data_IF_020916961515
#
_entry.id   IF_020916961515
#
_cell.length_a   1.000
_cell.length_b   1.000
_cell.length_c   1.000
_cell.angle_alpha   90.00
_cell.angle_beta   90.00
_cell.angle_gamma   90.00
#
_symmetry.space_group_name_H-M   'P 1'
#
loop_
_entity.id
_entity.type
_entity.pdbx_description
1 polymer ?
#
# COMPACT_ATOMS: atom_id res chain seq x y z
N UNK A 1 21.75 -5.18 -2.42
CA UNK A 1 20.87 -6.35 -1.69
C UNK A 1 19.78 -5.56 -2.66
N UNK A 2 18.78 -6.58 -3.61
CA UNK A 2 17.90 -6.53 -4.28
C UNK A 2 16.70 -7.00 -3.08
N UNK A 3 15.38 -5.69 -3.63
CA UNK A 3 14.39 -6.01 -2.69
C UNK A 3 13.18 -5.94 -3.91
N UNK A 4 11.77 -6.39 -3.11
CA UNK A 4 10.77 -6.50 -3.55
C UNK A 4 9.63 -5.67 -2.68
N UNK A 5 8.85 -4.83 -3.33
CA UNK A 5 7.67 -4.09 -2.73
C UNK A 5 6.65 -4.55 -2.92
N UNK A 6 5.89 -4.82 -2.07
CA UNK A 6 4.44 -5.23 -2.65
C UNK A 6 3.35 -4.52 -2.38
N UNK A 7 3.14 -3.88 -3.13
CA UNK A 7 1.98 -2.93 -3.55
C UNK A 7 0.37 -3.66 -3.32
N UNK A 8 0.05 -3.23 -2.61
CA UNK A 8 -1.88 -3.30 -1.85
C UNK A 8 -2.67 -2.33 -2.18
N UNK A 9 -3.39 -1.73 -1.36
CA UNK A 9 -4.32 -0.36 -1.62
C UNK A 9 -3.20 1.01 -1.68
N UNK A 10 -2.27 0.82 -1.45
CA UNK A 10 -1.24 2.06 -1.60
C UNK A 10 -0.34 2.26 -2.68
N UNK A 11 -1.44 2.12 -3.90
CA UNK A 11 -0.89 2.42 -4.91
C UNK A 11 -0.51 4.00 -5.80
N UNK A 12 0.67 4.42 -5.10
CA UNK A 12 1.23 5.32 -5.20
C UNK A 12 2.96 5.31 -4.89
N UNK A 13 3.50 6.33 -5.82
CA UNK A 13 5.01 6.58 -5.53
C UNK A 13 5.65 7.72 -4.08
N UNK A 14 4.28 8.73 -4.26
CA UNK A 14 4.86 9.96 -3.49
C UNK A 14 3.99 9.28 -1.85
N UNK A 15 5.12 9.35 -1.21
CA UNK A 15 5.14 9.49 0.52
C UNK A 15 4.51 7.93 0.87
N UNK A 16 5.43 6.78 -0.37
CA UNK A 16 4.93 5.50 0.40
C UNK A 16 6.17 4.97 1.22
N UNK A 17 5.79 4.43 2.46
CA UNK A 17 7.03 4.65 3.59
C UNK A 17 7.99 3.28 2.96
N UNK A 18 7.36 1.61 2.93
CA UNK A 18 7.67 0.71 1.85
C UNK A 18 8.76 1.35 0.57
N UNK A 19 8.15 1.64 -0.08
CA UNK A 19 8.86 2.30 -1.58
C UNK A 19 10.30 3.15 -0.95
N UNK A 20 10.40 4.01 -0.13
CA UNK A 20 11.07 4.87 0.47
C UNK A 20 12.14 3.72 0.79
N UNK A 21 11.66 2.89 1.93
CA UNK A 21 12.77 1.95 3.07
C UNK A 21 13.16 0.74 1.80
N UNK A 22 12.67 0.56 1.06
CA UNK A 22 13.11 -0.20 -0.43
C UNK A 22 14.11 0.63 -1.07
N UNK A 23 13.83 1.63 -1.02
CA UNK A 23 14.82 2.11 -1.80
C UNK A 23 16.05 2.63 -1.49
N UNK A 24 15.98 2.99 -0.28
CA UNK A 24 16.99 3.20 0.72
C UNK A 24 18.20 1.66 0.78
N UNK A 25 17.63 0.72 1.16
CA UNK A 25 18.25 -0.71 1.90
C UNK A 25 18.49 -1.29 0.52
N UNK A 26 17.62 -1.04 -0.69
CA UNK A 26 17.99 -1.88 -2.42
C UNK A 26 19.14 -1.42 -3.20
N UNK A 27 19.95 -0.96 -3.02
CA UNK A 27 20.82 -0.68 -4.13
C UNK A 27 21.21 -1.24 -5.09
N UNK A 28 20.68 -2.73 -5.45
CA UNK A 28 21.31 -3.44 -6.25
C UNK A 28 19.69 -3.37 -7.24
N UNK A 29 18.52 -2.84 -6.95
CA UNK A 29 17.32 -2.58 -7.30
C UNK A 29 16.27 -2.90 -6.86
N UNK A 30 15.42 -2.62 -7.48
CA UNK A 30 13.83 -2.93 -6.48
C UNK A 30 13.04 -3.39 -7.64
N UNK A 31 11.82 -4.50 -7.60
CA UNK A 31 10.73 -4.85 -8.28
C UNK A 31 9.69 -4.66 -7.57
N UNK A 32 8.77 -3.64 -8.25
CA UNK A 32 7.53 -3.54 -7.56
C UNK A 32 6.77 -5.33 -7.55
N UNK A 33 6.05 -5.36 -7.35
CA UNK A 33 4.72 -6.49 -7.29
C UNK A 33 3.41 -6.35 -6.54
N UNK A 34 2.45 -6.49 -7.50
CA UNK A 34 1.07 -6.68 -7.02
C UNK A 34 -0.30 -7.68 -7.84
N UNK A 35 -0.54 -8.49 -6.70
CA UNK A 35 -0.71 -9.60 -6.53
C UNK A 35 -2.26 -9.40 -7.03
N UNK A 36 -3.13 -9.87 -8.00
CA UNK A 36 -4.65 -9.12 -8.13
C UNK A 36 -4.89 -10.83 -7.24
N UNK A 37 -5.93 -10.99 -6.40
CA UNK A 37 -6.54 -12.05 -5.74
C UNK A 37 -8.05 -12.12 -5.81
N UNK A 38 -8.44 -12.05 -6.92
CA UNK A 38 -10.41 -12.02 -7.42
C UNK A 38 -11.05 -12.96 -6.16
N UNK A 39 -10.46 -13.71 -5.87
CA UNK A 39 -11.00 -14.74 -4.83
C UNK A 39 -11.81 -14.10 -3.12
N UNK A 40 -10.88 -13.32 -2.54
CA UNK A 40 -10.83 -12.31 -1.93
C UNK A 40 -11.66 -11.06 -2.16
N UNK A 41 -11.34 -10.62 -3.74
CA UNK A 41 -12.40 -9.38 -3.68
C UNK A 41 -14.01 -10.17 -3.92
N UNK A 42 -14.12 -11.41 -4.18
CA UNK A 42 -15.54 -11.66 -4.18
C UNK A 42 -15.99 -12.24 -2.67
N UNK A 43 -14.88 -12.38 -2.23
CA UNK A 43 -15.87 -12.98 -0.62
C UNK A 43 -16.06 -11.73 -0.24
N UNK A 44 -15.51 -10.15 -0.06
CA UNK A 44 -15.62 -9.03 0.25
C UNK A 44 -16.60 -8.35 -0.31
N UNK A 45 -17.32 -8.80 -1.40
CA UNK A 45 -18.34 -7.89 -2.39
C UNK A 45 -17.62 -6.93 -2.50
N UNK A 46 -16.43 -6.69 -3.51
CA UNK A 46 -16.23 -5.62 -3.71
C UNK A 46 -16.49 -5.47 -5.05
N UNK A 47 -16.91 -4.25 -4.91
CA UNK A 47 -17.84 -3.71 -6.02
C UNK A 47 -16.98 -3.37 -7.48
N UNK A 48 -17.49 -3.91 -8.79
CA UNK A 48 -17.03 -3.81 -9.96
C UNK A 48 -16.35 -2.87 -10.17
N UNK A 49 -16.73 -1.34 -9.89
CA UNK A 49 -16.32 0.33 -10.03
C UNK A 49 -15.19 -0.07 -9.48
N UNK A 50 -15.20 -0.39 -8.18
CA UNK A 50 -13.56 -0.38 -6.94
C UNK A 50 -12.67 -1.18 -7.66
N UNK A 51 -12.69 -2.32 -8.34
CA UNK A 51 -11.49 -2.97 -9.16
C UNK A 51 -11.15 -2.17 -10.05
N UNK A 52 -12.66 -1.39 -11.40
CA UNK A 52 -12.14 -0.81 -12.58
C UNK A 52 -11.18 0.35 -12.15
N UNK A 53 -11.38 1.05 -10.93
CA UNK A 53 -10.82 2.20 -10.21
C UNK A 53 -9.20 1.71 -10.16
N UNK A 54 -8.79 0.67 -9.31
CA UNK A 54 -8.09 -0.07 -8.55
C UNK A 54 -7.04 -0.50 -9.89
N UNK A 55 -7.45 -1.24 -10.94
CA UNK A 55 -6.61 -1.62 -12.54
C UNK A 55 -6.35 0.05 -12.71
N UNK A 56 -7.01 1.03 -12.79
CA UNK A 56 -6.75 2.56 -13.80
C UNK A 56 -5.50 2.61 -12.51
N UNK A 57 -5.88 2.66 -11.26
CA UNK A 57 -4.27 3.28 -10.59
C UNK A 57 -3.16 2.68 -10.42
N UNK A 58 -3.55 1.01 -11.22
CA UNK A 58 -2.34 0.09 -11.23
C UNK A 58 -1.59 0.55 -12.43
N UNK A 59 -2.30 0.93 -13.50
CA UNK A 59 -1.74 1.52 -14.71
C UNK A 59 -0.74 2.74 -14.71
N UNK A 60 -1.56 3.24 -13.74
CA UNK A 60 -0.52 5.06 -13.34
C UNK A 60 0.41 4.52 -12.52
N UNK A 61 0.32 3.46 -11.75
CA UNK A 61 1.09 3.45 -10.54
C UNK A 61 2.52 2.55 -11.61
N UNK A 62 2.44 1.76 -12.19
CA UNK A 62 3.04 1.06 -13.52
C UNK A 62 3.88 2.38 -13.96
N UNK A 63 3.47 3.25 -14.48
CA UNK A 63 4.06 4.21 -15.41
C UNK A 63 5.00 4.71 -14.23
N UNK A 64 4.22 5.67 -12.80
CA UNK A 64 5.54 6.05 -12.05
C UNK A 64 6.57 5.34 -11.91
N UNK A 65 6.30 3.85 -11.80
CA UNK A 65 7.58 3.16 -11.19
C UNK A 65 8.49 3.06 -12.33
N UNK A 66 8.43 2.48 -13.29
CA UNK A 66 9.08 2.89 -14.69
C UNK A 66 9.75 3.73 -14.95
N UNK A 67 8.77 5.01 -14.90
CA UNK A 67 9.66 6.24 -14.54
C UNK A 67 10.87 6.95 -13.45
N UNK A 68 10.74 5.95 -13.06
CA UNK A 68 12.23 5.45 -11.97
C UNK A 68 13.16 4.12 -12.17
N UNK A 69 12.97 3.35 -13.06
CA UNK A 69 13.20 2.88 -13.33
C UNK A 69 12.97 1.14 -12.47
N UNK A 70 12.12 1.44 -12.09
CA UNK A 70 11.54 -0.20 -10.99
C UNK A 70 10.51 -0.90 -11.99
N UNK A 71 11.02 -1.70 -12.40
CA UNK A 71 9.23 -2.61 -13.15
C UNK A 71 8.16 -3.26 -11.81
N UNK A 72 7.20 -3.00 -12.35
CA UNK A 72 6.00 -3.74 -11.41
C UNK A 72 5.55 -4.83 -12.44
N UNK A 73 5.67 -5.60 -11.29
CA UNK A 73 4.82 -7.22 -11.71
C UNK A 73 3.91 -7.96 -11.26
N UNK A 74 2.46 -8.05 -12.30
CA UNK A 74 1.15 -8.23 -11.80
C UNK A 74 1.11 -10.04 -11.97
N UNK A 75 0.60 -10.10 -10.76
CA UNK A 75 0.37 -12.16 -10.57
C UNK A 75 -1.31 -12.03 -10.36
N UNK A 76 -1.61 -13.15 -10.88
CA UNK A 76 -2.71 -13.66 -10.56
C UNK A 76 -2.66 -14.73 -9.82
N UNK A 77 -3.86 -14.49 -8.36
CA UNK A 77 -3.97 -16.04 -7.49
C UNK A 77 -4.95 -16.43 -7.56
N UNK A 78 -5.10 -17.69 -7.60
CA UNK A 78 -6.59 -18.61 -7.44
C UNK A 78 -7.06 -18.59 -5.80
N UNK A 79 -6.01 -18.58 -4.68
CA UNK A 79 -6.55 -18.28 -3.92
C UNK A 79 -5.60 -17.53 -2.58
N UNK A 80 -6.07 -16.78 -1.99
CA UNK A 80 -5.25 -16.04 -0.86
C UNK A 80 -3.99 -16.67 -0.15
N UNK A 81 -4.40 -18.25 -0.03
CA UNK A 81 -3.33 -19.15 0.71
C UNK A 81 -2.00 -18.98 -0.12
N UNK A 82 -2.12 -18.59 -1.80
CA UNK A 82 -1.46 -19.09 -2.66
C UNK A 82 -0.38 -17.96 -3.00
N UNK A 83 -0.71 -16.62 -2.33
CA UNK A 83 -0.02 -15.07 -2.11
C UNK A 83 1.88 -15.50 -1.66
N UNK A 84 1.62 -16.09 -0.73
CA UNK A 84 3.13 -16.31 0.22
C UNK A 84 3.86 -17.31 -1.30
N UNK A 85 3.66 -18.03 -1.38
CA UNK A 85 3.86 -18.83 -2.76
C UNK A 85 4.58 -18.60 -3.88
N UNK A 86 3.61 -17.31 -4.42
CA UNK A 86 4.30 -16.57 -5.60
C UNK A 86 5.38 -15.17 -5.50
N UNK A 87 5.05 -14.56 -4.11
CA UNK A 87 6.25 -13.84 -3.91
C UNK A 87 7.30 -15.07 -3.63
N UNK A 88 7.28 -15.52 -2.84
CA UNK A 88 8.40 -16.67 -3.02
C UNK A 88 9.33 -17.18 -3.57
N UNK A 89 8.24 -17.70 -5.35
CA UNK A 89 8.60 -17.59 -6.22
C UNK A 89 8.96 -16.40 -6.96
N UNK A 90 8.23 -15.38 -7.23
CA UNK A 90 9.16 -13.69 -8.02
C UNK A 90 10.62 -13.56 -7.09
N UNK A 91 10.68 -13.65 -6.03
CA UNK A 91 12.02 -13.53 -5.27
C UNK A 91 13.29 -14.34 -5.54
N UNK A 92 12.96 -15.70 -5.38
CA UNK A 92 14.00 -16.99 -5.77
C UNK A 92 14.26 -16.69 -7.05
N UNK A 93 13.29 -16.44 -8.19
CA UNK A 93 13.63 -15.95 -10.07
C UNK A 93 14.09 -14.60 -10.34
N UNK A 94 14.24 -13.97 -9.36
CA UNK A 94 15.26 -12.67 -9.35
C UNK A 94 16.04 -12.53 -8.32
N UNK A 95 16.13 -13.56 -7.50
CA UNK A 95 17.52 -13.43 -6.41
C UNK A 95 16.82 -11.90 -5.85
N UNK A 96 16.18 -11.50 -5.05
CA UNK A 96 15.49 -10.87 -4.15
C UNK A 96 15.73 -11.31 -2.48
N UNK A 97 16.32 -10.47 -2.12
CA UNK A 97 16.44 -11.09 -0.39
C UNK A 97 15.80 -10.00 0.72
N UNK A 98 14.69 -9.35 0.04
CA UNK A 98 13.75 -8.31 1.08
C UNK A 98 12.81 -8.38 0.86
N UNK A 99 11.57 -8.30 1.47
CA UNK A 99 9.86 -8.23 0.92
C UNK A 99 9.64 -6.90 2.01
N UNK A 100 8.93 -5.93 1.32
CA UNK A 100 8.79 -4.36 1.71
C UNK A 100 7.40 -4.45 1.30
N UNK A 101 6.76 -3.78 2.76
CA UNK A 101 5.38 -3.59 2.29
C UNK A 101 4.48 -2.59 3.57
N UNK A 102 3.61 -1.89 3.23
CA UNK A 102 2.69 -0.75 3.97
C UNK A 102 1.86 -1.98 4.71
N UNK A 103 1.34 -2.06 6.02
CA UNK A 103 0.42 -2.75 6.90
C UNK A 103 -0.98 -2.59 6.06
N UNK A 104 -1.69 -3.06 6.58
CA UNK A 104 -2.93 -3.40 6.55
C UNK A 104 -3.28 -3.38 7.72
N UNK A 105 -4.73 -2.79 8.15
CA UNK A 105 -5.08 -3.39 9.69
C UNK A 105 -6.31 -4.52 9.78
N UNK A 106 -7.11 -4.34 9.04
CA UNK A 106 -8.21 -5.49 8.70
C UNK A 106 -7.95 -6.87 8.82
N UNK A 107 -8.79 -7.23 9.45
CA UNK A 107 -8.59 -8.89 10.13
C UNK A 107 -7.84 -9.80 9.04
N UNK A 108 -8.44 -9.82 8.57
CA UNK A 108 -8.05 -10.98 7.28
C UNK A 108 -6.99 -10.55 6.84
N UNK A 109 -6.52 -9.35 6.49
CA UNK A 109 -5.49 -8.54 5.93
C UNK A 109 -3.88 -9.03 7.01
N UNK A 110 -4.39 -8.66 7.79
CA UNK A 110 -3.24 -9.27 8.98
C UNK A 110 -2.94 -10.54 9.12
N UNK A 111 -4.54 -11.22 8.75
CA UNK A 111 -3.85 -13.18 8.71
C UNK A 111 -3.17 -13.11 7.59
N UNK A 112 -3.12 -12.50 6.58
CA UNK A 112 -2.66 -12.57 5.02
C UNK A 112 -1.25 -12.03 5.61
N UNK A 113 -1.08 -11.17 5.84
CA UNK A 113 0.45 -10.51 6.17
C UNK A 113 1.30 -11.45 7.37
N UNK A 114 0.42 -11.77 8.47
CA UNK A 114 1.14 -12.92 9.22
C UNK A 114 1.82 -14.24 7.93
N UNK A 115 0.80 -14.27 7.81
CA UNK A 115 0.94 -16.03 7.17
C UNK A 115 2.35 -15.68 5.69
N UNK A 116 1.82 -15.02 5.01
CA UNK A 116 3.33 -14.28 4.09
C UNK A 116 4.49 -14.20 4.78
N UNK A 117 4.87 -13.70 6.20
CA UNK A 117 6.06 -13.15 6.56
C UNK A 117 6.54 -14.12 7.11
N UNK A 118 5.78 -14.56 7.40
CA UNK A 118 6.53 -16.42 8.51
C UNK A 118 6.92 -17.30 7.61
N UNK A 119 5.81 -17.64 6.23
CA UNK A 119 6.78 -18.44 5.21
C UNK A 119 7.98 -17.82 4.51
N UNK A 120 7.88 -16.43 4.29
CA UNK A 120 8.93 -16.18 3.75
C UNK A 120 10.85 -16.15 4.37
N UNK A 121 10.32 -15.41 5.69
CA UNK A 121 11.00 -15.34 6.94
C UNK A 121 11.87 -17.17 7.12
N UNK A 122 11.29 -18.10 6.61
CA UNK A 122 11.52 -19.52 6.78
C UNK A 122 12.14 -20.13 5.80
N UNK A 123 12.10 -18.76 4.63
CA UNK A 123 12.75 -19.28 3.42
C UNK A 123 13.99 -18.18 3.27
N UNK A 124 14.33 -17.73 4.15
CA UNK A 124 15.66 -16.68 4.31
C UNK A 124 15.37 -15.57 3.57
N UNK A 125 13.69 -15.39 3.15
CA UNK A 125 13.89 -13.66 2.82
C UNK A 125 12.96 -12.93 4.01
N UNK A 126 13.64 -11.43 4.31
CA UNK A 126 13.14 -11.02 5.33
C UNK A 126 12.48 -10.18 4.69
N UNK A 127 10.88 -10.19 6.00
CA UNK A 127 9.47 -9.26 5.98
C UNK A 127 10.04 -7.59 6.46
N UNK A 128 9.70 -6.52 5.99
CA UNK A 128 9.43 -5.44 6.52
C UNK A 128 8.72 -4.89 5.92
N UNK A 129 7.48 -4.39 7.40
CA UNK A 129 6.23 -3.83 7.14
C UNK A 129 6.15 -3.06 8.25
N UNK A 130 5.73 -1.82 7.11
CA UNK A 130 5.93 -0.17 7.99
C UNK A 130 3.98 0.18 7.94
N UNK A 131 3.97 0.58 9.24
CA UNK A 131 2.70 1.76 9.06
C UNK A 131 3.01 2.83 8.32
N UNK A 132 2.15 3.03 7.67
CA UNK A 132 2.14 3.86 6.34
C UNK A 132 0.15 4.72 6.25
N UNK A 133 -0.58 4.19 6.93
CA UNK A 133 -1.75 4.24 6.72
C UNK A 133 -2.33 4.80 7.87
N UNK A 134 -2.06 5.36 8.86
CA UNK A 134 -2.49 5.87 10.07
C UNK A 134 -1.12 6.82 10.55
N UNK A 135 -1.42 7.73 11.66
CA UNK A 135 -0.34 9.03 11.67
C UNK A 135 0.08 8.04 13.23
N UNK A 136 -0.97 7.58 13.51
CA UNK A 136 -0.38 6.89 14.98
C UNK A 136 -0.51 5.73 14.71
N UNK A 137 0.66 4.68 14.61
CA UNK A 137 0.04 3.15 14.80
C UNK A 137 -0.55 2.72 15.71
N UNK A 138 -1.61 1.64 15.26
CA UNK A 138 -2.48 0.86 16.35
C UNK A 138 -1.56 0.98 17.48
N UNK A 139 -2.83 0.93 18.45
CA UNK A 139 -1.82 0.35 19.60
C UNK A 139 -1.07 0.93 20.77
N UNK A 140 -0.31 2.40 19.60
CA UNK A 140 0.84 3.06 20.51
C UNK A 140 0.21 4.07 21.50
N UNK A 141 -1.90 4.78 21.32
CA UNK A 141 -2.32 5.48 22.12
C UNK A 141 -2.97 4.31 23.15
N UNK A 142 -2.59 4.42 24.49
CA UNK A 142 -3.01 3.60 25.58
C UNK A 142 -3.29 4.28 27.13
N UNK A 143 -4.25 3.71 27.56
CA UNK A 143 -4.65 4.57 28.69
C UNK A 143 -2.67 4.06 29.90
N UNK A 144 -2.87 4.87 30.73
CA UNK A 144 -1.88 5.03 31.83
C UNK A 144 -1.53 3.06 32.10
N UNK A 145 -2.48 2.42 31.99
CA UNK A 145 -2.55 0.72 32.74
C UNK A 145 -1.81 0.19 31.73
N UNK A 146 -1.76 0.92 30.41
CA UNK A 146 -1.43 0.20 29.07
C UNK A 146 -2.38 -0.64 28.30
N UNK A 147 -3.76 -0.24 28.60
CA UNK A 147 -4.83 -0.96 28.07
C UNK A 147 -5.44 0.09 26.84
N UNK A 148 -6.08 -0.59 26.13
CA UNK A 148 -6.82 -0.11 24.74
C UNK A 148 -8.26 1.12 25.76
N UNK A 149 -8.37 2.23 25.01
CA UNK A 149 -9.32 2.99 25.73
C UNK A 149 -10.81 2.32 24.62
N UNK A 150 -12.00 2.05 25.44
CA UNK A 150 -13.21 1.65 25.40
C UNK A 150 -13.96 2.81 25.20
N UNK A 151 -13.79 3.97 25.57
CA UNK A 151 -14.79 5.21 25.29
C UNK A 151 -13.68 6.83 24.23
N UNK A 152 -14.03 7.30 23.26
CA UNK A 152 -13.78 8.02 22.35
C UNK A 152 -13.36 9.17 23.11
N UNK A 153 -14.35 9.69 23.61
CA UNK A 153 -13.48 11.25 24.14
C UNK A 153 -12.05 11.20 25.21
N UNK A 154 -11.87 10.45 25.95
CA UNK A 154 -10.30 9.93 26.71
C UNK A 154 -9.36 9.76 25.30
N UNK A 155 -9.60 8.70 24.19
CA UNK A 155 -9.07 8.28 23.53
C UNK A 155 -8.24 9.38 22.90
N UNK A 156 -9.53 10.10 22.13
CA UNK A 156 -9.22 11.81 21.37
C UNK A 156 -7.91 12.77 21.81
N UNK A 157 -8.66 12.87 23.63
CA UNK A 157 -7.62 13.75 24.08
C UNK A 157 -6.51 13.35 24.39
N UNK A 158 -5.48 11.94 24.52
CA UNK A 158 -4.49 11.26 24.77
C UNK A 158 -3.55 11.30 23.23
N UNK A 159 -4.44 10.61 22.20
CA UNK A 159 -3.94 11.17 20.90
C UNK A 159 -4.07 12.53 20.34
N UNK A 160 -4.48 13.29 20.83
CA UNK A 160 -4.05 14.98 20.35
C UNK A 160 -2.69 15.15 20.86
N UNK A 161 -2.64 14.82 22.71
CA UNK A 161 -1.82 15.04 23.39
C UNK A 161 -0.25 14.08 22.90
N UNK A 162 -0.42 13.23 22.30
CA UNK A 162 0.93 12.25 21.72
C UNK A 162 0.85 12.94 20.05
N UNK A 163 0.13 13.27 19.58
CA UNK A 163 0.66 13.92 18.49
C UNK A 163 1.30 15.78 18.56
N UNK A 164 0.56 16.15 19.58
CA UNK A 164 1.09 17.61 19.69
C UNK A 164 2.61 17.47 20.51
N UNK A 165 2.80 16.63 20.82
CA UNK A 165 3.89 16.80 22.09
C UNK A 165 5.16 16.08 20.95
N UNK A 166 4.66 15.06 20.15
CA UNK A 166 5.93 14.91 19.49
C UNK A 166 6.05 14.88 17.57
N UNK A 167 6.03 16.04 17.43
CA UNK A 167 6.39 16.89 16.24
C UNK A 167 6.79 16.06 14.92
N UNK A 168 7.87 15.23 15.18
CA UNK A 168 8.67 14.09 14.33
C UNK A 168 7.43 13.04 13.88
N UNK A 169 6.37 13.24 14.22
CA UNK A 169 5.78 11.50 14.18
C UNK A 169 5.16 11.82 12.96
N UNK A 170 4.65 12.87 12.12
CA UNK A 170 4.12 12.94 10.84
C UNK A 170 5.60 13.14 9.98
N UNK A 171 6.20 12.03 9.35
CA UNK A 171 7.28 12.09 8.83
C UNK A 171 6.52 11.85 7.02
N UNK A 172 7.19 12.83 6.01
CA UNK A 172 7.19 12.75 4.65
C UNK A 172 7.85 11.60 3.86
N UNK A 173 7.72 11.21 3.74
CA UNK A 173 9.18 9.89 2.53
C UNK A 173 9.34 10.49 1.06
N UNK A 174 10.28 10.86 0.88
CA UNK A 174 10.69 11.93 -0.75
C UNK A 174 10.58 10.74 -1.64
N UNK A 175 10.06 11.16 -2.78
CA UNK A 175 10.06 10.55 -3.52
C UNK A 175 11.41 9.52 -3.93
N UNK A 176 11.73 7.97 -4.11
CA UNK A 176 12.63 7.37 -4.72
C UNK A 176 13.23 8.07 -5.41
N UNK A 177 14.91 7.74 -5.09
CA UNK A 177 15.90 8.37 -6.33
C UNK A 177 15.67 7.50 -7.43
N UNK A 178 16.00 7.53 -8.50
CA UNK A 178 15.58 6.44 -10.18
C UNK A 178 16.92 5.66 -9.65
N UNK A 179 16.35 4.65 -9.45
CA UNK A 179 16.98 3.31 -9.16
C UNK A 179 17.63 2.62 -10.50
N UNK A 180 18.53 1.68 -10.55
CA UNK A 180 19.29 0.86 -11.52
C UNK A 180 17.94 0.35 -11.95
N UNK A 181 18.30 0.08 -13.75
CA UNK A 181 16.73 -0.57 -14.51
C UNK A 181 17.49 -1.96 -14.41
N UNK A 182 16.72 -2.43 -13.73
CA UNK A 182 17.68 -4.05 -13.74
C UNK A 182 16.68 -4.63 -15.47
N UNK A 183 17.11 -5.63 -15.59
CA UNK A 183 16.75 -6.29 -17.28
C UNK A 183 15.44 -6.89 -16.63
N UNK A 184 14.55 -6.21 -16.41
CA UNK A 184 13.09 -6.70 -15.98
C UNK A 184 12.05 -6.12 -16.53
N UNK A 185 11.07 -6.40 -17.40
CA UNK A 185 9.83 -5.73 -17.67
C UNK A 185 8.69 -5.66 -16.83
N UNK A 186 7.95 -4.77 -16.62
CA UNK A 186 6.98 -4.70 -16.56
C UNK A 186 5.79 -5.44 -17.22
N UNK A 187 5.38 -6.04 -16.44
CA UNK A 187 3.97 -6.66 -17.07
C UNK A 187 2.96 -5.76 -17.56
N UNK A 188 1.93 -6.48 -18.38
CA UNK A 188 0.81 -5.31 -19.34
C UNK A 188 -0.26 -5.64 -17.41
N UNK A 189 -0.73 -4.30 -17.21
CA UNK A 189 -1.91 -4.16 -16.21
C UNK A 189 -2.75 -4.98 -16.97
N UNK A 190 -3.89 -5.71 -16.60
CA UNK A 190 -5.27 -5.91 -17.14
C UNK A 190 -6.78 -5.07 -17.25
N UNK A 191 -6.79 -4.58 -18.36
CA UNK A 191 -7.60 -3.36 -18.13
C UNK A 191 -8.97 -3.86 -18.13
N UNK A 192 -9.67 -4.98 -18.06
CA UNK A 192 -10.48 -6.05 -17.15
C UNK A 192 -10.28 -7.01 -16.43
N UNK A 193 -10.99 -7.55 -15.93
CA UNK A 193 -11.20 -8.61 -15.18
C UNK A 193 -12.53 -9.38 -15.30
N UNK A 194 -12.64 -10.67 -15.58
CA UNK A 194 -13.80 -11.84 -15.82
C UNK A 194 -14.77 -11.25 -14.21
N UNK A 195 -16.23 -10.88 -14.63
CA UNK A 195 -16.86 -10.86 -12.91
C UNK A 195 -16.59 -9.22 -12.59
N UNK A 196 -15.85 -8.31 -13.51
CA UNK A 196 -15.66 -7.12 -12.45
C UNK A 196 -16.19 -5.94 -13.64
N UNK A 197 -16.81 -6.54 -14.97
CA UNK A 197 -16.88 -5.59 -16.02
C UNK A 197 -17.82 -3.77 -14.96
N UNK A 198 -17.16 -2.60 -15.36
CA UNK A 198 -18.16 -1.36 -15.04
C UNK A 198 -17.47 -0.75 -15.60
N UNK A 199 -18.46 0.82 -15.64
CA UNK A 199 -17.41 2.14 -16.09
C UNK A 199 -16.96 2.72 -14.86
N UNK A 200 -15.96 3.31 -15.20
CA UNK A 200 -14.17 4.02 -14.68
C UNK A 200 -15.56 5.46 -14.29
N UNK A 201 -15.52 5.58 -12.93
CA UNK A 201 -16.73 6.55 -12.70
C UNK A 201 -15.95 7.67 -12.21
N UNK A 202 -14.46 7.64 -11.83
CA UNK A 202 -13.76 8.38 -11.21
C UNK A 202 -12.20 8.25 -12.36
N UNK A 203 -11.77 9.49 -12.48
CA UNK A 203 -9.76 9.35 -12.76
C UNK A 203 -9.40 8.34 -11.56
N UNK A 204 -8.41 7.75 -12.16
CA UNK A 204 -7.45 7.35 -10.73
C UNK A 204 -6.00 8.14 -11.14
N UNK A 205 -5.16 7.85 -9.81
CA UNK A 205 -3.75 7.92 -9.60
C UNK A 205 -3.26 8.98 -9.06
N UNK A 206 -2.29 9.11 -8.72
CA UNK A 206 -1.81 10.16 -7.69
C UNK A 206 -1.93 11.92 -8.19
N UNK A 207 -1.72 11.97 -9.02
CA UNK A 207 -2.24 13.52 -9.65
C UNK A 207 -3.14 13.55 -9.54
N UNK A 208 -4.14 12.97 -10.03
CA UNK A 208 -5.67 13.22 -9.72
C UNK A 208 -6.14 13.38 -8.55
N UNK A 209 -5.57 12.29 -7.23
CA UNK A 209 -5.70 12.57 -6.15
C UNK A 209 -5.14 14.21 -5.94
N UNK A 210 -3.85 14.35 -5.93
CA UNK A 210 -3.33 15.94 -5.35
C UNK A 210 -3.92 16.78 -6.08
N UNK A 211 -4.92 16.92 -7.38
CA UNK A 211 -5.50 17.92 -7.92
C UNK A 211 -7.16 18.18 -7.44
N UNK A 212 -7.70 16.56 -6.68
CA UNK A 212 -8.69 16.88 -5.78
C UNK A 212 -8.47 17.38 -4.61
N UNK A 213 -7.48 16.67 -3.85
CA UNK A 213 -7.11 17.64 -3.17
C UNK A 213 -7.08 19.21 -2.66
N UNK A 214 -6.46 19.33 -3.52
CA UNK A 214 -5.83 20.79 -3.52
C UNK A 214 -7.49 21.85 -4.20
N UNK A 215 -7.90 20.91 -4.58
CA UNK A 215 -9.85 21.87 -5.18
C UNK A 215 -10.63 21.61 -4.10
N UNK A 216 -10.76 20.67 -3.48
CA UNK A 216 -10.97 20.28 -2.23
C UNK A 216 -10.75 21.60 -0.73
N UNK A 217 -9.36 21.63 -0.55
CA UNK A 217 -8.81 22.63 0.35
C UNK A 217 -9.18 24.26 0.02
N UNK A 218 -9.38 24.54 -1.62
CA UNK A 218 -9.27 25.15 -1.93
C UNK A 218 -11.30 25.78 -1.59
N UNK A 219 -12.03 25.12 -2.01
CA UNK A 219 -13.44 25.30 -2.23
C UNK A 219 -14.33 25.02 -0.89
N UNK A 220 -13.46 23.11 -0.72
CA UNK A 220 -14.43 22.58 0.22
C UNK A 220 -14.26 22.72 2.08
N UNK A 221 -12.92 22.91 1.78
CA UNK A 221 -12.42 22.69 3.69
C UNK A 221 -13.25 23.73 4.57
N UNK A 222 -13.47 25.03 4.05
CA UNK A 222 -14.21 25.98 5.16
C UNK A 222 -15.66 25.54 5.21
N UNK A 223 -16.09 25.18 4.12
CA UNK A 223 -17.87 24.52 3.99
C UNK A 223 -18.03 23.19 4.67
N UNK A 224 -17.48 21.96 4.90
CA UNK A 224 -16.80 20.62 5.21
C UNK A 224 -18.13 20.43 6.23
N UNK A 225 -17.99 21.22 7.52
CA UNK A 225 -18.71 20.87 8.37
C UNK A 225 -20.29 21.26 8.32
N UNK A 226 -20.67 21.76 7.42
CA UNK A 226 -21.83 21.97 6.69
C UNK A 226 -22.40 20.82 5.72
N UNK A 227 -21.21 20.40 5.14
CA UNK A 227 -21.35 19.52 3.09
C UNK A 227 -20.91 18.11 3.37
N UNK A 228 -20.37 17.87 4.73
CA UNK A 228 -20.00 16.59 4.94
C UNK A 228 -21.13 15.22 5.13
N UNK A 229 -21.98 15.74 5.39
CA UNK A 229 -22.96 14.28 5.66
C UNK A 229 -24.27 14.62 3.86
N UNK A 230 -23.87 15.21 3.12
CA UNK A 230 -25.10 15.63 1.83
C UNK A 230 -23.98 15.04 0.90
#
# INVERSE_FOLDING_TARGET
MKGLVWFREDLRVQDNTALYHAAKQCTDGIIGIYIIDTSFWKKHHMAACRVQFLLAGLLVLSQNLEARGIPLLIKQVKKTTDIAQELYQCAQKHKLEGLFFNKQYEVDEKHRDKTVCNYLNQCGIKCNAYDDQVILPPGLVQTKQGKTFSIFTPYKRAYLQLLLNNQNIISHYSLPKRQNRLEIRSNKVPLQLSGFSSAIIWPSGEDEAQRRLKEFIENGLFHYYKTRDF
#
